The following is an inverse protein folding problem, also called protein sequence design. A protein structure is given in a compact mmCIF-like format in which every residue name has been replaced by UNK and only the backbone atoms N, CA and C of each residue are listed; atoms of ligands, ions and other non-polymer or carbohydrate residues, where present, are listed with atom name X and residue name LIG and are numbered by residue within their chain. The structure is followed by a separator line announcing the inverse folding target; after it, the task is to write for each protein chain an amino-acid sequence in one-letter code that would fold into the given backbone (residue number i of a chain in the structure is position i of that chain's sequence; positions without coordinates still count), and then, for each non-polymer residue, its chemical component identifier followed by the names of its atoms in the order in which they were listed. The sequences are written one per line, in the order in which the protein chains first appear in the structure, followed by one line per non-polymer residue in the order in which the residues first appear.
data_IF_264171513521
#
_entry.id   IF_264171513521
#
_cell.length_a   1.000
_cell.length_b   1.000
_cell.length_c   1.000
_cell.angle_alpha   90.00
_cell.angle_beta   90.00
_cell.angle_gamma   90.00
#
_symmetry.space_group_name_H-M   'P 1'
#
loop_
_entity.id
_entity.type
_entity.pdbx_description
1 polymer ?
#
# COMPACT_ATOMS: atom_id res chain seq x y z
N UNK A 1 -2.11 -22.23 16.12
CA UNK A 1 -2.65 -21.31 16.71
C UNK A 1 -2.77 -20.00 17.81
N UNK A 2 -1.53 -20.60 18.93
CA UNK A 2 -1.03 -19.25 19.29
C UNK A 2 -0.68 -17.96 18.39
N UNK A 3 0.70 -18.43 17.60
CA UNK A 3 1.03 -17.29 17.05
C UNK A 3 0.48 -16.45 16.69
N UNK A 4 -0.61 -16.80 15.52
CA UNK A 4 -1.68 -15.82 14.66
C UNK A 4 -2.14 -14.95 15.80
N UNK A 5 -2.66 -15.30 16.90
CA UNK A 5 -3.24 -14.58 17.96
C UNK A 5 -2.43 -13.77 18.73
N UNK A 6 -1.31 -13.88 18.93
CA UNK A 6 0.12 -13.36 19.57
C UNK A 6 0.07 -12.15 18.59
N UNK A 7 0.19 -12.25 17.23
CA UNK A 7 0.61 -11.49 16.19
C UNK A 7 -0.42 -10.19 16.04
N UNK A 8 -1.45 -10.88 16.24
CA UNK A 8 -2.89 -9.51 15.92
C UNK A 8 -3.00 -8.77 17.45
N UNK A 9 -2.64 -9.82 18.72
CA UNK A 9 -2.53 -9.18 19.79
C UNK A 9 -1.91 -8.08 19.70
N UNK A 10 -0.45 -8.62 19.43
CA UNK A 10 0.60 -7.25 19.77
C UNK A 10 0.69 -6.64 18.74
N UNK A 11 0.00 -6.49 17.02
CA UNK A 11 -0.22 -4.98 16.51
C UNK A 11 -1.02 -4.36 16.53
N UNK A 12 -1.94 -5.02 17.32
CA UNK A 12 -3.73 -4.25 17.52
C UNK A 12 -2.89 -3.39 18.88
N UNK A 13 -2.18 -3.73 19.59
CA UNK A 13 -2.41 -3.33 20.88
C UNK A 13 -1.05 -2.07 21.06
N UNK A 14 -0.02 -2.43 19.69
CA UNK A 14 0.85 -1.71 19.53
C UNK A 14 0.55 -0.29 18.58
N UNK A 15 -0.43 -0.12 17.51
CA UNK A 15 -0.88 0.76 17.25
C UNK A 15 -1.86 1.41 17.99
N UNK A 16 -2.70 0.86 18.68
CA UNK A 16 -3.21 1.67 19.86
C UNK A 16 -2.04 2.19 20.75
N UNK A 17 -1.49 2.01 21.28
CA UNK A 17 -0.73 3.13 21.96
C UNK A 17 0.33 4.00 21.18
N UNK A 18 0.57 3.53 20.08
CA UNK A 18 1.07 4.45 19.22
C UNK A 18 0.42 5.53 18.74
N UNK A 19 -0.69 5.05 18.35
CA UNK A 19 -2.24 6.05 17.50
C UNK A 19 -2.69 6.99 18.78
N UNK A 20 -2.39 6.70 20.34
CA UNK A 20 -3.12 7.30 21.31
C UNK A 20 -4.36 7.83 21.18
N UNK A 21 -5.27 6.91 20.63
CA UNK A 21 -6.82 6.99 20.96
C UNK A 21 -7.60 6.85 22.34
N UNK A 22 -6.84 6.22 23.23
CA UNK A 22 -7.54 6.08 24.74
C UNK A 22 -6.11 7.00 25.35
N UNK A 23 -5.39 7.67 24.68
CA UNK A 23 -4.40 8.51 25.60
C UNK A 23 -3.37 7.67 26.25
N UNK A 24 -3.07 7.62 27.61
CA UNK A 24 -1.91 6.84 28.35
C UNK A 24 -2.96 5.44 28.93
N UNK A 25 -4.22 5.19 28.75
CA UNK A 25 -4.72 4.16 29.37
C UNK A 25 -4.49 3.00 28.74
N UNK A 26 -3.35 2.58 29.11
CA UNK A 26 -3.04 0.93 27.98
C UNK A 26 -3.59 -0.06 28.88
N UNK A 27 -4.33 -0.46 29.48
CA UNK A 27 -5.29 -1.06 30.03
C UNK A 27 -6.15 -1.12 29.51
N UNK A 28 -7.00 -0.10 29.03
CA UNK A 28 -8.39 -0.45 27.51
C UNK A 28 -7.60 -0.86 26.22
N UNK A 29 -6.16 -0.04 26.26
CA UNK A 29 -5.57 -0.83 24.91
C UNK A 29 -5.51 -2.35 25.36
N UNK A 30 -4.53 -2.77 25.98
CA UNK A 30 -5.17 -4.44 26.23
C UNK A 30 -6.14 -5.19 25.56
N UNK A 31 -6.89 -5.04 26.56
CA UNK A 31 -8.38 -5.06 26.82
C UNK A 31 -8.95 -5.40 25.50
N UNK A 32 -9.16 -4.00 24.72
CA UNK A 32 -9.30 -4.52 23.00
C UNK A 32 -8.32 -5.10 22.22
N UNK A 33 -7.25 -4.78 22.61
CA UNK A 33 -6.30 -6.06 21.48
C UNK A 33 -6.51 -7.30 22.29
N UNK A 34 -6.72 -7.69 23.16
CA UNK A 34 -7.21 -9.37 23.97
C UNK A 34 -8.04 -9.76 23.07
N UNK A 35 -9.27 -8.76 22.95
CA UNK A 35 -10.23 -8.61 22.42
C UNK A 35 -10.16 -9.04 20.71
N UNK A 36 -9.72 -8.46 19.94
CA UNK A 36 -9.54 -8.17 18.67
C UNK A 36 -8.79 -9.61 18.42
N UNK A 37 -8.04 -10.01 19.04
CA UNK A 37 -7.06 -11.41 19.31
C UNK A 37 -7.91 -12.54 19.34
N UNK A 38 -8.61 -11.94 20.35
CA UNK A 38 -9.57 -13.92 20.40
C UNK A 38 -10.53 -13.76 19.20
N UNK A 39 -11.02 -12.01 18.92
CA UNK A 39 -11.87 -12.54 17.49
C UNK A 39 -11.43 -13.60 16.70
N UNK A 40 -10.07 -12.78 16.32
CA UNK A 40 -9.44 -13.36 15.03
C UNK A 40 -9.45 -14.69 14.79
N UNK A 41 -9.23 -15.38 16.03
CA UNK A 41 -8.97 -16.77 16.72
C UNK A 41 -10.82 -17.51 16.21
N UNK A 42 -11.82 -17.11 16.17
CA UNK A 42 -13.21 -17.59 15.59
C UNK A 42 -13.42 -18.08 13.89
N UNK A 43 -12.35 -17.19 13.31
CA UNK A 43 -12.52 -17.57 11.87
C UNK A 43 -11.58 -18.06 11.78
N UNK A 44 -11.39 -19.48 11.22
CA UNK A 44 -10.43 -20.50 10.92
C UNK A 44 -9.47 -19.39 9.32
N UNK A 45 -9.95 -18.81 8.77
CA UNK A 45 -9.55 -17.61 7.89
C UNK A 45 -8.19 -17.21 8.35
N UNK A 46 -7.86 -16.52 9.69
CA UNK A 46 -7.13 -15.83 10.47
C UNK A 46 -6.10 -16.92 10.32
N UNK A 47 -6.18 -18.14 10.75
CA UNK A 47 -4.84 -18.71 11.17
C UNK A 47 -4.64 -19.40 9.81
N UNK A 48 -5.44 -19.85 8.96
CA UNK A 48 -5.17 -20.24 7.36
C UNK A 48 -4.46 -19.72 6.91
N UNK A 49 -4.94 -18.29 6.51
CA UNK A 49 -3.92 -17.08 6.18
C UNK A 49 -2.84 -16.55 6.59
N UNK A 50 -2.11 -16.78 7.93
CA UNK A 50 -0.78 -16.67 8.43
C UNK A 50 -0.23 -18.25 8.19
N UNK A 51 -1.18 -19.42 8.17
CA UNK A 51 0.07 -20.26 7.67
C UNK A 51 0.26 -20.38 5.95
N UNK A 52 -0.18 -19.62 5.34
CA UNK A 52 0.21 -19.35 3.77
C UNK A 52 1.43 -18.18 3.87
N UNK A 53 1.01 -16.93 4.67
CA UNK A 53 1.76 -15.60 3.90
C UNK A 53 2.91 -16.05 4.60
N UNK A 54 3.28 -16.56 5.66
CA UNK A 54 4.54 -16.51 6.43
C UNK A 54 5.86 -17.48 5.44
N UNK A 55 5.31 -18.89 5.45
CA UNK A 55 6.36 -20.08 4.34
C UNK A 55 6.57 -19.23 3.64
N UNK A 56 5.80 -18.47 2.68
CA UNK A 56 5.90 -18.01 1.28
C UNK A 56 7.09 -16.77 1.52
N UNK A 57 6.73 -15.78 2.84
CA UNK A 57 7.63 -14.53 3.20
C UNK A 57 9.29 -15.03 3.45
N UNK A 58 8.87 -16.76 4.10
CA UNK A 58 10.11 -16.96 4.67
C UNK A 58 10.72 -17.10 3.50
N UNK A 59 10.65 -17.58 2.25
CA UNK A 59 11.03 -17.82 1.10
C UNK A 59 11.67 -16.79 0.81
N UNK A 60 10.37 -16.03 0.01
CA UNK A 60 11.22 -14.87 -0.03
C UNK A 60 12.33 -13.93 0.32
N UNK A 61 12.39 -14.08 1.79
CA UNK A 61 13.02 -12.98 2.82
C UNK A 61 14.29 -14.23 2.37
N UNK A 62 14.65 -15.00 2.11
CA UNK A 62 15.59 -15.81 2.21
C UNK A 62 16.33 -16.00 0.33
N UNK A 63 15.41 -15.54 -0.47
CA UNK A 63 16.24 -15.17 -1.62
C UNK A 63 16.61 -13.82 -1.61
N UNK A 64 15.95 -12.71 -0.78
CA UNK A 64 16.51 -11.32 -0.98
C UNK A 64 18.40 -11.60 -0.10
N UNK A 65 18.22 -12.15 1.30
CA UNK A 65 19.36 -12.67 2.12
C UNK A 65 20.38 -13.10 0.97
N UNK A 66 20.14 -14.41 -0.12
CA UNK A 66 20.74 -14.57 -0.98
C UNK A 66 21.68 -13.84 -1.97
N UNK A 67 20.72 -12.96 -2.57
CA UNK A 67 20.66 -11.83 -3.24
C UNK A 67 21.95 -10.97 -2.41
N UNK A 68 21.36 -10.65 -0.98
CA UNK A 68 22.17 -9.47 -0.48
C UNK A 68 23.71 -10.19 -0.23
N UNK A 69 23.96 -10.97 0.29
CA UNK A 69 24.89 -12.01 -0.04
C UNK A 69 26.08 -11.91 -0.88
N UNK A 70 25.26 -12.22 -2.04
CA UNK A 70 25.76 -11.47 -3.43
C UNK A 70 26.26 -10.75 -3.81
N UNK A 71 25.75 -9.38 -4.01
CA UNK A 71 25.74 -8.43 -4.04
C UNK A 71 26.69 -7.38 -2.93
N UNK A 72 26.77 -7.87 -1.89
CA UNK A 72 27.74 -7.31 -0.44
C UNK A 72 29.09 -7.77 -0.79
N UNK A 73 29.51 -8.98 -1.88
CA UNK A 73 30.43 -9.86 -1.66
C UNK A 73 31.05 -9.06 -3.11
N UNK A 74 30.76 -8.67 -4.29
CA UNK A 74 31.05 -8.21 -5.48
C UNK A 74 30.46 -7.03 -5.77
N UNK A 75 30.07 -6.03 -4.95
CA UNK A 75 29.22 -4.60 -5.11
C UNK A 75 29.92 -3.53 -4.04
N UNK A 76 30.75 -2.70 -4.53
CA UNK A 76 31.03 -1.47 -3.71
C UNK A 76 29.78 -0.85 -3.03
N UNK A 77 29.75 -0.80 -1.82
CA UNK A 77 28.71 -0.25 -1.17
C UNK A 77 28.20 1.71 -1.30
N UNK A 78 29.46 1.97 -1.70
CA UNK A 78 29.44 3.14 -2.06
C UNK A 78 28.63 3.87 -3.37
N UNK A 79 28.00 2.88 -4.31
CA UNK A 79 27.22 3.12 -5.08
C UNK A 79 25.85 3.08 -4.95
N UNK A 80 24.61 3.89 -5.42
CA UNK A 80 22.92 4.38 -4.81
C UNK A 80 22.80 2.97 -5.32
N UNK A 81 22.96 2.71 -6.87
CA UNK A 81 21.72 1.59 -7.72
C UNK A 81 21.92 0.21 -7.17
N UNK A 82 22.56 -0.49 -6.21
CA UNK A 82 22.30 -1.58 -5.78
C UNK A 82 20.84 -1.46 -4.68
N UNK A 83 21.40 -0.55 -3.63
CA UNK A 83 19.96 -0.15 -3.05
C UNK A 83 18.24 -0.33 -3.43
N UNK A 84 18.59 0.26 -4.93
CA UNK A 84 17.56 0.54 -5.71
C UNK A 84 16.62 -0.90 -6.26
N UNK A 85 18.26 -1.23 -6.77
CA UNK A 85 18.04 -2.95 -7.29
C UNK A 85 16.92 -3.84 -6.22
N UNK A 86 17.97 -3.46 -5.07
CA UNK A 86 17.33 -4.40 -4.11
C UNK A 86 15.62 -4.03 -3.31
N UNK A 87 15.11 -3.03 -3.54
CA UNK A 87 14.21 -2.34 -3.35
C UNK A 87 13.35 -2.79 -4.33
N UNK A 88 13.97 -2.78 -5.81
CA UNK A 88 12.95 -3.57 -6.80
C UNK A 88 12.77 -5.30 -6.71
N UNK A 89 13.67 -5.61 -6.42
CA UNK A 89 13.28 -7.00 -6.15
C UNK A 89 12.40 -7.58 -4.49
N UNK A 90 12.74 -6.71 -3.84
CA UNK A 90 11.67 -6.89 -2.53
C UNK A 90 10.56 -6.36 -2.91
N UNK A 91 10.23 -5.56 -3.59
CA UNK A 91 8.79 -5.26 -3.95
C UNK A 91 7.80 -6.13 -4.76
N UNK A 92 9.08 -6.77 -5.81
CA UNK A 92 8.07 -7.69 -6.28
C UNK A 92 7.84 -9.01 -5.37
N UNK A 93 9.19 -9.34 -4.69
CA UNK A 93 8.85 -10.26 -3.95
C UNK A 93 7.46 -10.09 -2.55
N UNK A 94 7.18 -9.34 -2.01
CA UNK A 94 5.85 -8.89 -1.85
C UNK A 94 4.81 -9.25 -2.16
N UNK A 95 4.85 -8.36 -3.43
CA UNK A 95 3.91 -8.51 -4.49
C UNK A 95 3.48 -10.18 -4.76
N UNK A 96 4.26 -10.82 -5.14
CA UNK A 96 4.21 -12.33 -5.73
C UNK A 96 3.61 -12.81 -4.46
N UNK A 97 4.06 -12.51 -3.01
CA UNK A 97 3.49 -13.59 -1.88
C UNK A 97 2.19 -13.28 -1.46
N UNK A 98 1.89 -11.54 -1.78
CA UNK A 98 0.70 -11.06 -1.34
C UNK A 98 -0.37 -11.74 -2.22
N UNK A 99 -0.31 -11.95 -3.55
CA UNK A 99 -0.78 -12.06 -4.81
C UNK A 99 -1.14 -13.93 -4.71
N UNK A 100 -0.43 -14.48 -4.60
CA UNK A 100 -0.57 -16.08 -4.54
C UNK A 100 -1.07 -16.29 -3.22
N UNK A 101 -0.82 -15.56 -1.86
CA UNK A 101 -1.74 -15.81 -0.52
C UNK A 101 -3.37 -15.69 -1.06
N UNK A 102 -3.91 -14.30 -1.67
CA UNK A 102 -4.82 -14.11 -1.58
C UNK A 102 -5.63 -14.91 -2.57
N UNK A 103 -4.92 -15.21 -3.26
CA UNK A 103 -5.37 -16.36 -4.44
C UNK A 103 -5.75 -17.92 -3.64
N UNK A 104 -4.67 -17.89 -2.91
CA UNK A 104 -4.97 -18.96 -2.18
C UNK A 104 -6.34 -19.23 -0.57
N UNK A 105 -6.47 -17.99 -0.04
CA UNK A 105 -7.61 -17.72 1.01
C UNK A 105 -9.24 -18.06 0.16
N UNK A 106 -8.87 -17.70 -1.43
CA UNK A 106 -9.97 -17.70 -1.84
C UNK A 106 -10.43 -16.40 -2.32
N UNK A 107 -9.52 -15.05 -1.76
CA UNK A 107 -9.85 -13.71 -2.81
C UNK A 107 -9.51 -13.80 -3.93
N UNK A 108 -10.86 -13.49 -4.75
CA UNK A 108 -10.46 -13.69 -6.25
C UNK A 108 -10.17 -12.54 -6.91
N UNK A 109 -9.34 -11.61 -6.01
CA UNK A 109 -8.74 -10.24 -6.45
C UNK A 109 -7.90 -10.67 -7.70
N UNK A 110 -7.07 -11.89 -8.02
CA UNK A 110 -6.27 -12.34 -9.12
C UNK A 110 -7.63 -12.57 -10.34
N UNK A 111 -8.48 -13.03 -10.22
CA UNK A 111 -9.26 -12.71 -11.19
C UNK A 111 -10.39 -12.10 -11.59
N UNK A 112 -10.66 -11.04 -10.45
CA UNK A 112 -11.36 -9.81 -10.69
C UNK A 112 -10.30 -8.95 -11.80
N UNK A 113 -9.14 -8.89 -11.45
CA UNK A 113 -7.88 -8.44 -12.08
C UNK A 113 -8.06 -8.64 -13.58
N UNK A 114 -7.36 -10.22 -13.69
CA UNK A 114 -7.31 -10.37 -14.79
C UNK A 114 -8.36 -10.15 -15.73
N UNK A 115 -10.02 -10.06 -15.29
CA UNK A 115 -11.16 -10.18 -16.16
C UNK A 115 -11.69 -8.59 -16.33
N UNK A 116 -11.46 -8.29 -15.30
CA UNK A 116 -11.41 -6.59 -15.17
C UNK A 116 -10.99 -5.37 -15.84
N UNK A 117 -8.94 -5.77 -16.20
CA UNK A 117 -8.51 -4.92 -16.18
C UNK A 117 -8.55 -4.10 -17.56
N UNK A 118 -9.00 -4.89 -18.55
CA UNK A 118 -9.42 -3.96 -19.89
C UNK A 118 -10.90 -2.89 -19.52
N UNK A 119 -11.74 -3.38 -19.14
CA UNK A 119 -12.71 -2.70 -18.46
C UNK A 119 -12.37 -1.10 -17.84
N UNK A 120 -11.45 -1.52 -16.44
CA UNK A 120 -10.85 -0.37 -15.67
C UNK A 120 -9.98 0.41 -16.87
N UNK A 121 -9.31 -0.12 -17.55
CA UNK A 121 -8.48 0.87 -18.57
C UNK A 121 -9.39 1.68 -18.99
N UNK A 122 -10.45 0.98 -19.87
CA UNK A 122 -11.22 2.12 -20.65
C UNK A 122 -11.89 3.48 -19.36
N UNK A 123 -12.34 3.23 -18.12
CA UNK A 123 -12.60 4.01 -17.29
C UNK A 123 -11.76 4.77 -16.40
N UNK A 124 -10.43 4.53 -16.79
CA UNK A 124 -9.47 5.71 -16.58
C UNK A 124 -9.14 6.33 -18.15
N UNK A 125 -8.71 5.69 -19.12
CA UNK A 125 -8.78 6.66 -20.40
C UNK A 125 -9.46 7.17 -20.64
N UNK A 126 -11.01 6.61 -20.38
CA UNK A 126 -12.63 7.35 -20.60
C UNK A 126 -12.38 8.77 -19.64
N UNK A 127 -12.39 8.43 -18.75
CA UNK A 127 -12.06 9.81 -17.42
C UNK A 127 -11.53 10.28 -17.53
N UNK A 128 -9.81 10.42 -18.08
CA UNK A 128 -8.68 11.27 -18.25
C UNK A 128 -8.94 11.88 -19.61
N UNK A 129 -9.82 11.03 -20.91
CA UNK A 129 -10.19 12.18 -22.16
C UNK A 129 -11.39 12.97 -21.87
N UNK A 130 -12.23 12.50 -20.58
CA UNK A 130 -13.25 13.64 -20.15
C UNK A 130 -12.86 14.94 -18.61
N UNK A 131 -11.87 14.29 -18.53
CA UNK A 131 -10.60 15.61 -17.55
C UNK A 131 -10.28 16.50 -18.88
N UNK A 132 -9.74 15.52 -19.66
CA UNK A 132 -9.20 16.73 -21.05
C UNK A 132 -9.80 17.37 -21.88
N UNK A 133 -10.92 17.18 -21.77
CA UNK A 133 -12.00 17.69 -22.75
C UNK A 133 -12.56 19.02 -21.89
N UNK A 134 -12.80 18.81 -20.64
CA UNK A 134 -13.39 19.22 -19.86
C UNK A 134 -12.22 20.92 -19.26
N UNK A 135 -11.42 20.33 -19.17
CA UNK A 135 -10.34 21.47 -19.01
C UNK A 135 -9.65 22.14 -19.94
N UNK A 136 -9.90 21.51 -21.23
CA UNK A 136 -9.46 22.46 -22.35
C UNK A 136 -10.46 23.45 -22.58
N UNK A 137 -11.44 24.04 -21.71
CA UNK A 137 -12.64 25.02 -22.33
C UNK A 137 -12.38 25.98 -20.65
N UNK A 138 -10.94 26.15 -20.34
CA UNK A 138 -11.41 27.21 -19.20
C UNK A 138 -9.84 27.92 -19.16
N UNK A 139 -9.66 28.25 -21.00
CA UNK A 139 -8.73 29.52 -20.97
C UNK A 139 -8.75 30.60 -22.07
N UNK A 140 -9.76 30.42 -22.12
CA UNK A 140 -10.82 31.81 -22.68
C UNK A 140 -11.14 33.14 -22.06
N UNK A 141 -10.61 33.74 -20.95
CA UNK A 141 -11.17 35.05 -20.46
C UNK A 141 -10.23 35.65 -19.99
N UNK A 142 -9.11 35.84 -20.13
CA UNK A 142 -8.07 36.86 -19.39
C UNK A 142 -8.67 38.28 -19.89
N UNK A 143 -9.30 39.16 -19.34
CA UNK A 143 -9.90 40.56 -19.13
C UNK A 143 -8.12 41.23 -19.84
N UNK A 144 -8.43 41.86 -20.77
CA UNK A 144 -7.77 43.07 -21.24
C UNK A 144 -7.26 43.97 -20.68
N UNK A 145 -6.02 43.86 -19.79
CA UNK A 145 -5.75 44.65 -19.04
C UNK A 145 -5.08 46.49 -19.33
N UNK A 146 -5.55 46.50 -20.39
CA UNK A 146 -5.27 47.63 -21.26
C UNK A 146 -6.77 48.94 -21.23
N UNK A 147 -7.90 48.30 -20.83
CA UNK A 147 -9.48 48.71 -20.64
C UNK A 147 -9.02 49.38 -19.37
N UNK A 148 -8.47 48.93 -18.39
CA UNK A 148 -8.47 49.78 -16.77
C UNK A 148 -7.63 51.01 -17.15
N UNK A 149 -6.73 51.40 -18.13
CA UNK A 149 -6.22 52.42 -18.06
C UNK A 149 -6.43 53.94 -18.87
N UNK A 150 -7.62 53.58 -19.83
CA UNK A 150 -8.52 54.50 -20.06
C UNK A 150 -9.29 55.29 -19.76
N UNK A 151 -9.53 55.21 -18.04
CA UNK A 151 -10.61 56.01 -17.18
C UNK A 151 -9.85 56.83 -15.64
N UNK A 152 -8.71 56.96 -16.10
CA UNK A 152 -8.04 57.81 -15.11
C UNK A 152 -7.72 59.49 -16.49
N UNK A 153 -8.56 59.76 -16.01
CA UNK A 153 -8.89 61.54 -16.52
C UNK A 153 -8.51 61.94 -15.20
N UNK A 154 -7.05 62.68 -15.50
CA UNK A 154 -6.38 63.96 -14.73
C UNK A 154 -7.28 65.18 -15.40
N UNK A 155 -7.53 65.99 -14.88
CA UNK A 155 -7.69 67.89 -15.26
C UNK A 155 -8.74 67.74 -16.46
#
# INVERSE_FOLDING_TARGET
YVLPFLLIFALVFGILTRTQIFKDNKAINGIIALVVGLLSLQFDFVPIFFSEIFPRLGVGLSIILVILILLGLFMDPDKSWPGYFMFGIATIIVVVVLVQTAEYVGWYGGYFWYDNWPGILLILVGGAMAWLVSSGGRNRSKSDPYRAMMFRSDD
#
